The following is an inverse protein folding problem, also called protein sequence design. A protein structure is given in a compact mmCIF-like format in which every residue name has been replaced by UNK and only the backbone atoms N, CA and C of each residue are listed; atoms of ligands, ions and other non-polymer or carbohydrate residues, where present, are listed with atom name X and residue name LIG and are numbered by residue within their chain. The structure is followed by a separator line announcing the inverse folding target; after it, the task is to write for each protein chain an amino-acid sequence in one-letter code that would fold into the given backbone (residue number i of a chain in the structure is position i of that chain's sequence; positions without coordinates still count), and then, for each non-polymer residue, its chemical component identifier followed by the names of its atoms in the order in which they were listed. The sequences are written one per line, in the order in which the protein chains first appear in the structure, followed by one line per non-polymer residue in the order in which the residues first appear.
data_IF_062194625137
#
_entry.id   IF_062194625137
#
_cell.length_a   1.000
_cell.length_b   1.000
_cell.length_c   1.000
_cell.angle_alpha   90.00
_cell.angle_beta   90.00
_cell.angle_gamma   90.00
#
_symmetry.space_group_name_H-M   'P 1'
#
loop_
_entity.id
_entity.type
_entity.pdbx_description
1 polymer ?
#
# COMPACT_ATOMS: atom_id res chain seq x y z
N UNK A 1 12.26 -31.40 0.10
CA UNK A 1 11.66 -29.57 0.10
C UNK A 1 10.61 -29.41 -0.97
N UNK A 2 11.03 -29.69 -1.96
CA UNK A 2 9.95 -29.77 -3.33
C UNK A 2 9.05 -30.69 -3.72
N UNK A 3 8.46 -31.29 -3.56
CA UNK A 3 6.92 -32.06 -3.79
C UNK A 3 6.70 -31.82 -4.70
N UNK A 4 6.75 -32.10 -6.20
CA UNK A 4 5.82 -31.87 -6.46
C UNK A 4 4.33 -31.84 -6.44
N UNK A 5 4.09 -30.60 -6.51
CA UNK A 5 2.82 -30.06 -5.81
C UNK A 5 1.36 -30.45 -6.64
N UNK A 6 0.04 -30.56 -6.13
CA UNK A 6 -1.12 -30.38 -7.01
C UNK A 6 -1.50 -29.20 -7.68
N UNK A 7 -2.29 -29.39 -9.02
CA UNK A 7 -2.65 -28.16 -9.96
C UNK A 7 -2.77 -27.18 -9.12
N UNK A 8 -3.59 -26.78 -7.93
CA UNK A 8 -4.19 -26.03 -7.08
C UNK A 8 -2.79 -25.17 -6.82
N UNK A 9 -1.52 -26.07 -6.26
CA UNK A 9 -0.56 -25.42 -5.63
C UNK A 9 -0.13 -24.46 -6.90
N UNK A 10 0.02 -24.94 -7.87
CA UNK A 10 0.38 -24.15 -9.37
C UNK A 10 -0.42 -22.75 -9.88
N UNK A 11 -1.38 -23.12 -9.58
CA UNK A 11 -2.73 -22.02 -9.32
C UNK A 11 -2.44 -20.77 -8.58
N UNK A 12 -2.72 -21.48 -7.36
CA UNK A 12 -2.15 -20.44 -6.30
C UNK A 12 -0.84 -19.22 -6.11
N UNK A 13 0.02 -20.45 -7.02
CA UNK A 13 1.42 -19.16 -6.97
C UNK A 13 1.53 -18.64 -8.27
N UNK A 14 0.92 -18.98 -9.72
CA UNK A 14 0.85 -18.48 -10.52
C UNK A 14 -0.12 -17.61 -10.50
N UNK A 15 -1.19 -17.42 -10.16
CA UNK A 15 -1.95 -16.52 -10.60
C UNK A 15 -1.89 -14.74 -9.95
N UNK A 16 -1.82 -14.65 -8.71
CA UNK A 16 -1.34 -13.40 -8.28
C UNK A 16 -0.21 -12.72 -8.95
N UNK A 17 0.98 -13.52 -9.35
CA UNK A 17 1.70 -13.09 -10.21
C UNK A 17 1.37 -12.35 -11.80
N UNK A 18 0.43 -13.07 -12.01
CA UNK A 18 0.06 -12.96 -13.86
C UNK A 18 -1.40 -11.70 -13.39
N UNK A 19 -2.22 -11.75 -12.08
CA UNK A 19 -3.22 -11.05 -11.96
C UNK A 19 -2.04 -9.37 -11.50
N UNK A 20 -0.88 -9.03 -10.99
CA UNK A 20 -0.37 -8.29 -10.61
C UNK A 20 0.14 -7.51 -11.98
N UNK A 21 0.59 -8.47 -12.91
CA UNK A 21 1.14 -7.72 -14.05
C UNK A 21 -0.04 -6.96 -14.94
N UNK A 22 -1.31 -7.97 -14.61
CA UNK A 22 -2.75 -7.08 -15.58
C UNK A 22 -3.11 -6.03 -14.58
N UNK A 23 -2.75 -5.48 -13.16
CA UNK A 23 -2.98 -5.16 -12.85
C UNK A 23 -2.70 -3.48 -12.76
N UNK A 24 -0.96 -3.79 -13.68
CA UNK A 24 0.08 -2.84 -13.50
C UNK A 24 -0.89 -2.37 -15.08
N UNK A 25 -1.08 -3.13 -15.52
CA UNK A 25 -1.48 -2.54 -17.58
C UNK A 25 -2.79 -1.57 -17.15
N UNK A 26 -3.80 -2.02 -16.08
CA UNK A 26 -5.07 -1.82 -15.63
C UNK A 26 -4.23 -0.28 -15.13
N UNK A 27 -3.62 0.18 -14.10
CA UNK A 27 -2.98 1.31 -13.87
C UNK A 27 -2.41 1.68 -14.37
N UNK A 28 -1.94 2.09 -15.78
CA UNK A 28 -1.05 2.49 -16.81
C UNK A 28 -2.06 3.29 -17.82
N UNK A 29 -3.11 2.34 -17.92
CA UNK A 29 -4.15 2.88 -19.25
C UNK A 29 -4.86 3.64 -18.57
N UNK A 30 -5.49 3.58 -17.28
CA UNK A 30 -6.24 4.72 -16.46
C UNK A 30 -5.28 5.46 -15.99
N UNK A 31 -4.20 5.76 -16.25
CA UNK A 31 -3.79 6.96 -15.47
C UNK A 31 -3.09 7.18 -14.39
N UNK A 32 -3.38 6.14 -13.29
CA UNK A 32 -3.76 6.25 -11.90
C UNK A 32 -2.08 5.95 -11.96
N UNK A 33 -1.27 5.84 -12.34
CA UNK A 33 0.39 5.73 -12.25
C UNK A 33 0.99 7.03 -11.69
N UNK A 34 0.04 7.97 -11.88
CA UNK A 34 0.69 9.80 -11.64
C UNK A 34 -0.07 9.97 -10.05
N UNK A 35 -0.54 9.09 -9.38
CA UNK A 35 -0.98 9.21 -8.32
C UNK A 35 -0.54 8.28 -7.31
N UNK A 36 -0.41 7.22 -7.47
CA UNK A 36 0.31 6.00 -6.90
C UNK A 36 1.53 5.59 -8.20
N UNK A 37 2.64 6.35 -8.32
CA UNK A 37 3.60 5.32 -9.41
C UNK A 37 4.44 4.66 -8.83
N UNK A 38 4.77 4.28 -7.35
CA UNK A 38 5.47 3.11 -6.73
C UNK A 38 4.07 2.07 -6.70
N UNK A 39 2.63 1.87 -6.48
CA UNK A 39 2.22 0.85 -6.48
C UNK A 39 2.49 0.29 -7.52
N UNK A 40 2.47 1.34 -8.95
CA UNK A 40 2.29 0.45 -10.53
C UNK A 40 4.11 0.10 -10.55
N UNK A 41 4.59 0.49 -10.10
CA UNK A 41 6.31 -0.15 -10.28
C UNK A 41 6.09 -1.65 -9.18
N UNK A 42 5.60 -1.23 -7.95
CA UNK A 42 5.55 -2.60 -7.18
C UNK A 42 4.93 -3.77 -7.58
N UNK A 43 3.68 -3.59 -8.63
CA UNK A 43 2.96 -4.79 -9.13
C UNK A 43 4.01 -4.99 -10.46
N UNK A 44 4.14 -4.18 -11.21
CA UNK A 44 5.43 -4.55 -12.47
C UNK A 44 6.34 -5.82 -11.79
N UNK A 45 6.71 -5.29 -10.77
CA UNK A 45 8.70 -5.83 -10.18
C UNK A 45 8.06 -7.15 -10.12
N UNK A 46 6.90 -6.85 -8.92
CA UNK A 46 6.27 -7.79 -8.08
C UNK A 46 5.59 -9.30 -8.75
N UNK A 47 4.92 -8.53 -9.82
CA UNK A 47 4.34 -9.39 -10.73
C UNK A 47 5.50 -10.77 -11.72
N UNK A 48 6.36 -9.49 -11.89
CA UNK A 48 7.78 -10.26 -13.43
C UNK A 48 8.36 -11.20 -12.17
N UNK A 49 8.74 -10.77 -11.43
CA UNK A 49 9.99 -11.59 -10.63
C UNK A 49 8.96 -12.79 -9.64
N UNK A 50 7.95 -12.92 -9.34
CA UNK A 50 6.87 -14.03 -8.64
C UNK A 50 7.13 -14.88 -9.81
N UNK A 51 6.60 -14.14 -11.10
CA UNK A 51 6.31 -15.11 -12.24
C UNK A 51 7.84 -15.87 -12.68
N UNK A 52 8.84 -14.71 -12.59
CA UNK A 52 10.06 -15.70 -12.96
C UNK A 52 10.69 -16.71 -11.95
N UNK A 53 10.67 -16.35 -10.74
CA UNK A 53 11.04 -17.77 -9.58
C UNK A 53 10.14 -18.87 -9.76
N UNK A 54 8.33 -18.79 -9.91
CA UNK A 54 7.53 -19.72 -10.46
C UNK A 54 8.13 -20.85 -11.59
N UNK A 55 8.43 -19.89 -12.71
CA UNK A 55 8.95 -20.50 -13.48
C UNK A 55 10.61 -20.96 -14.04
N UNK A 56 11.35 -20.73 -12.83
CA UNK A 56 12.88 -21.38 -12.36
C UNK A 56 12.10 -22.39 -11.44
N UNK A 57 11.02 -22.72 -10.74
CA UNK A 57 10.70 -23.58 -10.08
C UNK A 57 10.46 -25.27 -10.98
N UNK A 58 9.02 -24.24 -11.76
CA UNK A 58 8.87 -25.33 -12.76
C UNK A 58 9.87 -26.25 -13.67
N UNK A 59 11.05 -24.99 -13.94
CA UNK A 59 12.17 -25.78 -14.68
C UNK A 59 12.98 -26.46 -13.89
N UNK A 60 13.46 -26.33 -12.49
CA UNK A 60 14.05 -27.28 -11.62
C UNK A 60 13.19 -29.02 -11.64
N UNK A 61 12.17 -28.75 -11.35
CA UNK A 61 11.44 -29.83 -11.10
C UNK A 61 10.89 -30.68 -12.56
N UNK A 62 11.01 -30.60 -13.54
CA UNK A 62 10.07 -30.82 -14.57
C UNK A 62 11.66 -31.45 -15.99
N UNK A 63 12.93 -30.69 -15.61
CA UNK A 63 13.50 -30.58 -16.32
C UNK A 63 15.06 -31.63 -15.89
N UNK A 64 15.19 -32.29 -16.70
CA UNK A 64 16.12 -33.92 -16.40
C UNK A 64 17.53 -33.78 -16.75
N UNK A 65 18.66 -33.35 -16.78
CA UNK A 65 19.17 -32.54 -15.30
C UNK A 65 18.42 -31.19 -15.17
N UNK A 66 18.72 -30.90 -13.97
CA UNK A 66 17.64 -29.40 -13.71
C UNK A 66 18.35 -28.26 -14.52
N UNK A 67 17.83 -27.83 -15.39
CA UNK A 67 18.57 -26.46 -15.65
C UNK A 67 18.53 -25.57 -14.56
N UNK A 68 17.95 -25.08 -13.56
CA UNK A 68 18.54 -24.40 -12.54
C UNK A 68 19.01 -25.04 -11.23
N UNK A 69 19.77 -24.93 -10.82
CA UNK A 69 20.39 -25.14 -9.36
C UNK A 69 19.41 -24.31 -7.82
N UNK A 70 19.50 -25.07 -6.75
CA UNK A 70 18.68 -24.58 -5.66
C UNK A 70 19.12 -23.63 -5.23
N UNK A 71 20.54 -23.39 -5.12
CA UNK A 71 21.46 -22.37 -4.57
C UNK A 71 21.11 -21.23 -5.53
N UNK A 72 21.29 -21.26 -6.74
CA UNK A 72 21.23 -20.22 -7.49
C UNK A 72 19.39 -19.54 -7.53
N UNK A 73 18.42 -20.72 -7.43
CA UNK A 73 16.96 -19.96 -7.09
C UNK A 73 16.79 -19.27 -5.95
N UNK A 74 17.40 -19.92 -4.06
CA UNK A 74 17.63 -19.38 -3.11
C UNK A 74 18.08 -17.61 -3.56
N UNK A 75 19.14 -17.80 -4.41
CA UNK A 75 20.04 -16.27 -4.47
C UNK A 75 19.00 -15.23 -5.33
N UNK A 76 18.08 -16.03 -6.36
CA UNK A 76 17.17 -15.33 -6.80
C UNK A 76 16.41 -14.53 -6.06
N UNK A 77 15.78 -15.30 -5.41
CA UNK A 77 14.80 -14.84 -4.32
C UNK A 77 15.10 -14.52 -3.13
N UNK A 78 16.39 -14.24 -2.66
CA UNK A 78 17.15 -13.30 -1.49
C UNK A 78 17.22 -11.88 -2.05
N UNK A 79 17.44 -11.61 -3.61
CA UNK A 79 17.62 -10.46 -4.39
C UNK A 79 16.37 -9.88 -4.18
N UNK A 80 15.13 -10.73 -5.08
CA UNK A 80 13.81 -10.61 -5.33
C UNK A 80 13.22 -10.03 -3.87
N UNK A 81 13.13 -10.14 -2.53
CA UNK A 81 13.21 -9.81 -1.28
C UNK A 81 13.53 -8.69 -0.83
N UNK A 82 15.08 -8.49 -0.88
CA UNK A 82 15.48 -7.34 -0.78
C UNK A 82 14.66 -5.73 -1.76
N UNK A 83 14.51 -6.35 -2.76
CA UNK A 83 13.74 -5.14 -3.94
C UNK A 83 12.21 -5.03 -3.29
N UNK A 84 11.63 -6.53 -2.91
CA UNK A 84 10.27 -6.31 -2.30
C UNK A 84 10.40 -5.39 -1.07
N UNK A 85 10.99 -5.49 0.34
CA UNK A 85 11.58 -5.12 1.02
C UNK A 85 11.08 -3.28 0.93
N UNK A 86 12.46 -2.86 0.02
CA UNK A 86 12.77 -2.01 -0.27
C UNK A 86 11.15 -0.86 -1.55
N UNK A 87 10.36 -1.93 -1.90
CA UNK A 87 9.60 -1.35 -2.51
C UNK A 87 7.95 -1.11 -1.90
N UNK A 88 8.03 -1.92 -0.68
CA UNK A 88 7.10 -1.82 0.06
C UNK A 88 7.13 -0.41 1.41
N UNK A 89 8.49 -0.57 1.94
CA UNK A 89 8.65 0.94 2.24
C UNK A 89 8.45 1.93 1.57
N UNK A 90 8.51 2.35 0.50
CA UNK A 90 8.31 3.07 -0.65
C UNK A 90 6.89 2.95 -1.07
N UNK A 91 6.11 2.13 -0.88
CA UNK A 91 4.83 2.31 -1.16
C UNK A 91 4.03 2.57 0.15
N UNK A 92 4.28 2.19 1.47
CA UNK A 92 3.81 2.39 2.81
C UNK A 92 4.18 3.91 2.92
N UNK A 93 5.20 4.79 2.26
CA UNK A 93 5.64 5.94 2.42
C UNK A 93 4.36 7.06 1.35
N UNK A 94 4.68 6.46 0.38
CA UNK A 94 3.30 6.87 -0.76
C UNK A 94 2.23 7.16 0.00
N UNK A 95 1.42 5.99 0.05
CA UNK A 95 0.12 5.76 1.17
C UNK A 95 0.29 6.97 2.00
N UNK A 96 1.10 7.08 2.76
CA UNK A 96 1.38 8.01 4.21
C UNK A 96 1.13 9.74 3.39
N UNK A 97 1.38 9.93 2.30
CA UNK A 97 2.00 10.88 1.24
C UNK A 97 0.93 11.77 0.40
N UNK A 98 -0.02 10.42 0.54
CA UNK A 98 -1.72 10.81 -0.13
C UNK A 98 -2.52 11.00 0.94
N UNK A 99 -2.50 10.61 1.46
CA UNK A 99 -3.45 10.37 2.57
C UNK A 99 -3.22 11.95 3.76
N UNK A 100 -2.15 12.38 3.78
CA UNK A 100 -1.30 13.87 4.51
C UNK A 100 -1.73 14.93 3.15
N UNK A 101 -1.68 14.72 1.89
CA UNK A 101 -1.79 15.69 1.50
C UNK A 101 -2.74 17.06 1.25
N UNK A 102 -3.96 16.73 2.15
CA UNK A 102 -4.66 17.77 2.36
C UNK A 102 -4.51 18.49 3.09
N UNK A 103 -3.25 17.90 4.22
CA UNK A 103 -2.95 18.67 5.47
C UNK A 103 -1.68 19.12 5.42
N UNK A 104 -0.63 20.34 4.81
CA UNK A 104 0.72 20.70 4.94
C UNK A 104 0.90 20.61 5.94
N UNK A 105 0.42 21.15 6.87
CA UNK A 105 1.46 21.06 8.62
C UNK A 105 1.44 19.88 9.07
N UNK A 106 0.04 19.05 8.63
CA UNK A 106 0.24 17.62 9.27
C UNK A 106 1.50 16.64 8.33
N UNK A 107 1.74 16.89 6.91
CA UNK A 107 2.82 16.31 6.16
C UNK A 107 4.17 16.43 6.56
N UNK A 108 4.87 17.39 7.71
CA UNK A 108 5.53 17.49 8.23
C UNK A 108 6.04 16.43 9.54
N UNK A 109 4.63 16.30 10.29
CA UNK A 109 4.14 15.15 11.42
C UNK A 109 4.47 13.73 10.70
N UNK A 110 3.88 13.79 9.55
CA UNK A 110 4.37 12.47 9.20
C UNK A 110 5.49 12.19 8.71
N UNK A 111 5.95 12.79 8.09
CA UNK A 111 7.81 12.64 7.58
C UNK A 111 8.50 12.51 9.11
N UNK A 112 7.91 13.21 9.96
CA UNK A 112 8.75 12.40 11.28
C UNK A 112 8.56 11.58 11.87
N UNK A 113 7.12 11.34 11.85
CA UNK A 113 6.66 9.58 12.25
C UNK A 113 7.70 8.69 11.21
N UNK A 114 7.60 8.89 10.41
CA UNK A 114 8.85 7.52 9.32
C UNK A 114 10.02 7.84 9.62
N UNK A 115 10.39 8.50 9.96
CA UNK A 115 12.02 8.83 10.63
C UNK A 115 11.92 8.65 11.51
N UNK A 116 10.97 8.32 12.79
CA UNK A 116 11.41 8.29 14.12
C UNK A 116 10.97 6.44 14.20
N UNK A 117 9.61 6.15 13.45
CA UNK A 117 8.93 4.51 13.41
C UNK A 117 9.66 4.08 12.97
N UNK A 118 9.93 4.22 11.66
CA UNK A 118 10.85 3.52 10.79
C UNK A 118 12.09 2.83 11.22
N UNK A 119 12.94 3.48 11.83
CA UNK A 119 14.19 2.93 12.52
C UNK A 119 13.79 2.30 13.88
N UNK A 120 12.59 2.59 14.51
CA UNK A 120 12.51 1.57 15.46
C UNK A 120 11.69 0.61 14.90
N UNK A 121 10.97 0.31 14.28
CA UNK A 121 10.40 -0.84 13.81
C UNK A 121 12.00 -1.48 13.00
N UNK A 122 12.82 -1.24 12.23
CA UNK A 122 13.98 -1.58 11.98
C UNK A 122 15.00 -2.46 13.15
N UNK A 123 14.52 -1.84 14.71
CA UNK A 123 15.11 -2.44 15.35
C UNK A 123 14.28 -3.61 15.91
N UNK A 124 13.25 -3.11 16.50
CA UNK A 124 12.34 -4.16 16.85
C UNK A 124 12.59 -5.54 15.76
N UNK A 125 12.35 -5.28 14.39
CA UNK A 125 12.78 -6.69 13.79
C UNK A 125 14.01 -7.34 13.98
N UNK A 126 15.03 -6.54 13.89
CA UNK A 126 16.32 -6.98 14.21
C UNK A 126 16.12 -8.07 15.81
N UNK A 127 15.74 -7.50 16.75
CA UNK A 127 15.09 -8.19 17.63
C UNK A 127 14.86 -9.36 17.57
N UNK A 128 13.56 -9.31 17.24
CA UNK A 128 12.64 -10.53 16.57
C UNK A 128 13.57 -11.65 15.87
N UNK A 129 14.55 -11.08 14.84
CA UNK A 129 15.09 -11.94 13.98
C UNK A 129 15.92 -12.71 14.81
N UNK A 130 16.84 -11.69 15.90
CA UNK A 130 17.39 -12.29 17.18
C UNK A 130 17.26 -13.56 17.96
N UNK A 131 16.15 -13.11 18.23
CA UNK A 131 15.22 -14.35 19.29
C UNK A 131 14.74 -15.39 18.04
N UNK A 132 14.45 -15.36 17.25
CA UNK A 132 14.15 -16.87 15.86
C UNK A 132 15.45 -17.72 16.18
N UNK A 133 15.02 -18.87 16.10
CA UNK A 133 16.18 -19.64 16.26
C UNK A 133 16.19 -19.97 15.10
N UNK A 134 17.72 -20.80 15.40
CA UNK A 134 18.61 -20.87 13.26
C UNK A 134 17.85 -22.23 12.81
N UNK A 135 17.95 -22.08 11.86
CA UNK A 135 17.74 -23.03 11.01
C UNK A 135 18.52 -23.89 10.50
N UNK A 136 18.14 -25.32 10.80
CA UNK A 136 19.35 -26.89 10.36
C UNK A 136 19.39 -26.29 8.50
N UNK A 137 18.93 -25.27 7.83
CA UNK A 137 19.15 -25.45 6.52
C UNK A 137 20.41 -24.40 6.54
N UNK A 138 20.57 -24.28 4.94
CA UNK A 138 21.99 -23.42 4.30
C UNK A 138 21.81 -22.19 4.65
N UNK A 139 22.89 -21.41 5.09
CA UNK A 139 22.77 -19.72 5.71
C UNK A 139 21.83 -18.93 4.66
N UNK A 140 21.68 -19.06 3.34
CA UNK A 140 21.41 -18.21 2.63
C UNK A 140 19.88 -18.32 2.89
N UNK A 141 19.39 -19.77 2.76
CA UNK A 141 17.73 -19.98 3.42
C UNK A 141 17.57 -19.45 4.77
N UNK A 142 18.33 -19.71 5.71
CA UNK A 142 17.99 -19.05 6.88
C UNK A 142 18.23 -17.32 6.50
N UNK A 143 19.20 -16.99 6.35
CA UNK A 143 18.87 -15.02 5.88
C UNK A 143 17.71 -14.74 5.52
N UNK A 144 17.18 -15.43 4.41
CA UNK A 144 15.91 -15.19 3.48
C UNK A 144 14.13 -15.37 4.01
N UNK A 145 14.64 -16.30 5.12
CA UNK A 145 13.72 -16.61 6.03
C UNK A 145 13.23 -15.47 7.03
N UNK A 146 15.01 -15.04 7.80
CA UNK A 146 14.93 -13.74 8.60
C UNK A 146 14.37 -12.51 7.93
N UNK A 147 14.65 -12.36 7.09
CA UNK A 147 14.66 -11.09 6.19
C UNK A 147 13.13 -10.98 6.07
N UNK A 148 12.77 -11.86 6.00
CA UNK A 148 10.83 -11.90 5.58
C UNK A 148 10.31 -11.82 6.78
N UNK A 149 10.61 -12.34 7.83
CA UNK A 149 10.19 -12.43 9.00
C UNK A 149 10.25 -10.85 9.37
N UNK A 150 11.45 -9.75 9.38
CA UNK A 150 11.57 -8.63 9.63
C UNK A 150 11.25 -7.81 9.05
N UNK A 151 10.67 -8.17 7.39
CA UNK A 151 9.71 -7.09 6.51
C UNK A 151 8.44 -7.32 7.01
N UNK A 152 7.92 -8.58 7.17
CA UNK A 152 6.59 -8.77 7.95
C UNK A 152 6.07 -7.60 9.21
N UNK A 153 7.31 -7.73 9.87
CA UNK A 153 7.04 -7.48 11.44
C UNK A 153 6.89 -5.30 11.08
N UNK A 154 7.75 -5.12 10.12
CA UNK A 154 8.16 -3.31 9.92
C UNK A 154 6.47 -3.38 9.12
N UNK A 155 6.52 -4.44 7.97
CA UNK A 155 5.31 -3.41 7.49
C UNK A 155 3.85 -3.58 8.09
N UNK A 156 3.77 -4.84 9.20
CA UNK A 156 2.60 -4.61 9.89
C UNK A 156 2.74 -3.62 10.84
N UNK A 157 3.69 -3.08 11.58
CA UNK A 157 3.96 -1.88 12.26
C UNK A 157 3.84 -0.71 11.75
N UNK A 158 4.31 -0.54 10.41
CA UNK A 158 4.28 1.01 9.89
C UNK A 158 3.13 1.05 9.41
N UNK A 159 2.09 -0.20 8.86
CA UNK A 159 0.29 -0.04 8.45
C UNK A 159 -0.56 0.57 9.82
N UNK A 160 -0.19 -0.29 11.15
CA UNK A 160 -0.83 0.31 12.74
C UNK A 160 -0.64 1.70 12.77
N UNK A 161 1.04 1.76 12.55
CA UNK A 161 0.89 3.36 13.21
C UNK A 161 0.25 4.72 11.93
N UNK A 162 -0.15 4.06 10.82
CA UNK A 162 -0.91 4.80 9.64
C UNK A 162 -2.12 4.94 10.32
N UNK A 163 -2.76 3.73 10.30
CA UNK A 163 -3.78 3.39 10.41
C UNK A 163 -4.46 4.33 12.19
N UNK A 164 -3.57 4.33 12.92
CA UNK A 164 -3.69 4.94 14.30
C UNK A 164 -3.98 6.54 13.85
N UNK A 165 -2.81 6.81 13.58
CA UNK A 165 -1.95 8.13 12.99
C UNK A 165 -3.50 9.04 12.14
N UNK A 166 -4.05 7.90 11.15
CA UNK A 166 -5.38 8.67 10.40
C UNK A 166 -6.92 8.51 11.29
N UNK A 167 -7.08 7.78 12.18
CA UNK A 167 -7.91 7.76 13.33
C UNK A 167 -7.94 8.75 14.39
N UNK A 168 -6.66 9.21 14.47
CA UNK A 168 -6.12 9.48 15.54
C UNK A 168 -7.04 11.35 15.34
N UNK A 169 -5.81 11.63 13.65
CA UNK A 169 -6.53 13.20 13.38
C UNK A 169 -7.76 13.02 12.31
N UNK A 170 -8.67 12.09 12.26
CA UNK A 170 -10.05 11.75 11.41
C UNK A 170 -9.81 12.04 10.17
N UNK A 171 -8.40 11.80 9.48
CA UNK A 171 -8.06 11.97 8.35
C UNK A 171 -8.94 11.27 7.09
N UNK A 172 -9.43 12.13 6.59
CA UNK A 172 -10.16 11.09 5.16
C UNK A 172 -9.10 10.45 4.18
N UNK A 173 -9.00 8.82 3.70
CA UNK A 173 -8.41 8.05 3.20
C UNK A 173 -9.20 8.45 1.88
N UNK A 174 -8.49 8.57 0.77
CA UNK A 174 -8.43 8.04 -0.61
C UNK A 174 -8.97 6.65 -0.97
N UNK A 175 -9.89 6.40 -1.49
CA UNK A 175 -10.74 5.10 -1.89
C UNK A 175 -9.17 3.93 -2.23
N UNK A 176 -8.40 4.85 -3.41
CA UNK A 176 -6.98 3.87 -3.75
C UNK A 176 -6.24 3.58 -2.26
N UNK A 177 -5.81 5.19 -1.71
CA UNK A 177 -4.77 4.63 -0.68
C UNK A 177 -5.47 3.60 0.26
N UNK A 178 -6.79 3.29 0.17
CA UNK A 178 -7.27 2.60 1.41
C UNK A 178 -7.12 1.21 1.04
N UNK A 179 -7.66 1.02 0.22
CA UNK A 179 -7.46 -0.25 -1.15
C UNK A 179 -6.21 -0.98 -0.81
N UNK A 180 -5.37 -0.24 -1.36
CA UNK A 180 -3.77 -0.53 -1.19
C UNK A 180 -3.80 -0.56 -0.07
N UNK A 181 -3.14 -0.55 0.80
CA UNK A 181 -3.20 0.00 2.09
C UNK A 181 -3.92 -1.81 3.45
N UNK A 182 -5.19 -2.12 2.88
CA UNK A 182 -6.17 -2.52 3.36
C UNK A 182 -5.45 -4.54 2.73
N UNK A 183 -5.19 -4.09 1.43
CA UNK A 183 -4.27 -5.39 0.60
C UNK A 183 -3.28 -5.97 1.28
N UNK A 184 -2.07 -4.95 1.66
CA UNK A 184 -1.20 -5.31 2.40
C UNK A 184 -1.28 -5.71 3.68
N UNK A 185 -2.14 -4.73 4.50
CA UNK A 185 -2.41 -5.57 6.23
C UNK A 185 -2.91 -6.61 6.17
N UNK A 186 -3.74 -6.81 5.20
CA UNK A 186 -4.45 -8.23 5.05
C UNK A 186 -3.12 -9.31 5.22
N UNK A 187 -2.33 -9.34 4.14
CA UNK A 187 -1.20 -9.97 3.46
C UNK A 187 0.01 -10.33 4.41
N UNK A 188 0.07 -9.00 5.06
CA UNK A 188 1.42 -8.99 5.54
C UNK A 188 0.46 -9.50 7.30
N UNK A 189 -0.59 -9.30 8.07
CA UNK A 189 -0.83 -9.99 9.25
C UNK A 189 -0.84 -11.45 9.07
N UNK A 190 -1.63 -11.70 8.19
CA UNK A 190 -1.75 -12.93 7.71
C UNK A 190 -0.10 -14.18 7.61
N UNK A 191 0.56 -12.87 7.14
CA UNK A 191 1.88 -13.65 6.78
C UNK A 191 2.65 -13.72 8.69
N UNK A 192 2.74 -12.88 9.05
CA UNK A 192 2.84 -12.68 10.52
C UNK A 192 2.86 -13.87 11.62
N UNK A 193 1.16 -13.96 11.52
CA UNK A 193 0.93 -14.90 12.26
C UNK A 193 0.89 -16.14 11.67
N UNK A 194 1.36 -16.38 10.57
CA UNK A 194 2.57 -17.69 10.29
C UNK A 194 3.20 -18.10 10.79
N UNK A 195 4.21 -17.00 10.24
CA UNK A 195 5.70 -16.91 10.93
C UNK A 195 5.59 -17.25 12.60
N UNK A 196 4.93 -16.45 13.47
CA UNK A 196 4.54 -16.70 14.71
C UNK A 196 4.31 -18.12 15.03
N UNK A 197 3.09 -18.82 14.07
CA UNK A 197 2.79 -20.27 14.79
C UNK A 197 4.12 -20.99 14.37
N UNK A 198 5.09 -20.79 13.23
CA UNK A 198 5.86 -21.90 12.61
C UNK A 198 7.02 -21.66 13.87
N UNK A 199 7.31 -20.23 14.50
CA UNK A 199 8.28 -20.91 15.31
C UNK A 199 8.20 -21.18 17.01
N UNK A 200 6.90 -21.04 17.33
CA UNK A 200 6.12 -21.34 18.67
C UNK A 200 6.03 -22.60 18.63
N UNK A 201 5.25 -23.39 17.55
CA UNK A 201 4.36 -24.62 17.41
C UNK A 201 5.20 -25.93 17.14
N UNK A 202 5.42 -26.91 17.15
CA UNK A 202 5.92 -28.03 16.43
C UNK A 202 5.13 -28.54 15.71
N UNK A 203 4.89 -27.84 14.73
CA UNK A 203 4.34 -27.62 13.40
C UNK A 203 4.66 -29.38 12.59
N UNK A 204 3.34 -29.74 12.44
CA UNK A 204 3.99 -31.00 11.70
C UNK A 204 3.84 -30.56 10.05
N UNK A 205 4.06 -31.61 9.14
CA UNK A 205 4.44 -31.15 7.76
C UNK A 205 3.55 -30.83 7.10
N UNK A 206 2.10 -31.65 7.21
CA UNK A 206 0.80 -31.39 6.79
C UNK A 206 0.12 -29.71 7.09
N UNK A 207 0.69 -29.75 8.43
CA UNK A 207 0.38 -28.38 8.88
C UNK A 207 1.11 -27.05 7.98
N UNK A 208 2.15 -27.43 8.26
CA UNK A 208 3.34 -26.98 7.20
C UNK A 208 2.86 -26.19 5.83
N UNK A 209 2.07 -26.97 5.33
CA UNK A 209 1.62 -27.43 3.49
C UNK A 209 0.27 -26.29 3.41
N UNK A 210 -0.19 -26.56 4.52
CA UNK A 210 -1.60 -25.78 4.89
C UNK A 210 -1.46 -24.73 5.14
N UNK A 211 -0.78 -23.96 5.85
CA UNK A 211 0.07 -22.38 6.08
C UNK A 211 0.49 -22.35 4.53
N UNK A 212 1.21 -22.72 4.07
CA UNK A 212 1.84 -22.50 2.81
C UNK A 212 0.43 -21.89 1.67
N UNK A 213 -0.65 -23.12 1.50
CA UNK A 213 -1.96 -22.67 0.69
C UNK A 213 -2.20 -21.53 1.29
N UNK A 214 -2.93 -20.97 2.63
CA UNK A 214 -3.59 -20.32 3.61
C UNK A 214 -2.67 -18.87 3.24
N UNK A 215 -1.05 -18.80 3.34
CA UNK A 215 -0.41 -17.38 2.54
C UNK A 215 -0.79 -17.44 1.37
N UNK A 216 -0.86 -18.25 0.40
CA UNK A 216 -0.69 -18.10 -1.41
C UNK A 216 -2.00 -17.32 -1.31
N UNK A 217 -3.23 -17.97 -0.91
CA UNK A 217 -4.70 -17.56 -0.88
C UNK A 217 -5.14 -16.46 -0.35
N UNK A 218 -4.49 -16.17 0.63
CA UNK A 218 -3.93 -14.51 0.81
C UNK A 218 -3.62 -13.97 0.70
N UNK A 219 -2.51 -13.80 -0.26
CA UNK A 219 -1.89 -13.01 -0.94
C UNK A 219 -2.53 -12.95 -2.46
N UNK A 220 -2.88 -13.92 -2.71
CA UNK A 220 -4.29 -13.93 -4.17
C UNK A 220 -5.37 -12.61 -3.57
N UNK A 221 -6.23 -12.83 -2.51
CA UNK A 221 -7.06 -11.84 -2.13
C UNK A 221 -6.48 -10.59 -2.01
N UNK A 222 -5.31 -10.87 -1.56
CA UNK A 222 -5.04 -8.97 -1.26
C UNK A 222 -4.70 -8.80 -3.02
N UNK A 223 -4.72 -9.09 -3.87
CA UNK A 223 -4.28 -8.82 -5.19
C UNK A 223 -5.58 -8.17 -5.73
N UNK A 224 -6.81 -9.59 -5.59
CA UNK A 224 -7.86 -9.29 -5.73
C UNK A 224 -8.66 -7.98 -5.42
N UNK A 225 -8.23 -7.56 -4.22
CA UNK A 225 -8.84 -6.54 -3.07
C UNK A 225 -8.10 -5.20 -4.02
N UNK A 226 -6.66 -5.09 -4.42
CA UNK A 226 -6.22 -4.38 -4.93
C UNK A 226 -6.46 -3.89 -6.60
N UNK A 227 -6.96 -4.58 -7.09
CA UNK A 227 -7.72 -5.01 -8.30
C UNK A 227 -8.91 -4.57 -8.20
N UNK A 228 -9.77 -4.66 -7.57
CA UNK A 228 -11.06 -4.32 -7.23
C UNK A 228 -11.22 -2.94 -6.51
N UNK A 229 -10.14 -2.38 -6.19
CA UNK A 229 -9.91 -0.87 -5.42
C UNK A 229 -9.44 -0.06 -7.06
N UNK A 230 -8.85 -0.08 -7.45
CA UNK A 230 -8.30 -0.13 -9.13
C UNK A 230 -9.33 0.11 -9.94
N UNK A 231 -10.28 -0.43 -10.37
CA UNK A 231 -11.16 -0.91 -10.82
C UNK A 231 -12.58 0.16 -10.62
N UNK A 232 -12.67 0.39 -9.53
CA UNK A 232 -14.10 0.91 -8.62
C UNK A 232 -13.33 2.71 -8.55
N UNK A 233 -12.58 3.29 -8.18
CA UNK A 233 -12.20 4.17 -8.62
C UNK A 233 -12.30 4.82 -9.99
N UNK A 234 -12.82 6.33 -9.75
CA UNK A 234 -12.70 6.79 -10.78
C UNK A 234 -12.06 7.43 -11.49
N UNK A 235 -11.83 7.55 -12.68
CA UNK A 235 -10.84 8.14 -13.43
C UNK A 235 -10.53 9.29 -12.85
N UNK A 236 -9.38 9.86 -12.82
CA UNK A 236 -9.32 11.28 -12.66
C UNK A 236 -9.58 11.77 -13.83
N UNK A 237 -10.84 12.56 -14.31
CA UNK A 237 -10.75 13.37 -15.64
C UNK A 237 -9.97 14.39 -15.58
N UNK A 238 -9.62 14.91 -16.72
CA UNK A 238 -8.94 16.22 -16.67
C UNK A 238 -9.57 17.40 -16.85
N UNK A 239 -11.17 16.94 -16.84
CA UNK A 239 -12.16 18.15 -16.44
C UNK A 239 -12.13 18.75 -14.67
N UNK A 240 -12.14 17.93 -14.05
CA UNK A 240 -12.13 18.47 -12.37
C UNK A 240 -10.62 19.06 -12.17
N UNK A 241 -9.52 18.92 -13.00
CA UNK A 241 -8.67 19.61 -12.95
C UNK A 241 -8.15 21.14 -13.34
N UNK A 242 -9.69 21.30 -14.11
CA UNK A 242 -9.48 22.59 -15.12
C UNK A 242 -10.98 23.42 -14.38
N UNK A 243 -11.42 22.56 -13.59
CA UNK A 243 -12.81 23.46 -13.15
C UNK A 243 -12.15 23.87 -11.74
N UNK A 244 -11.16 23.90 -11.01
CA UNK A 244 -10.86 23.94 -9.92
C UNK A 244 -9.69 25.51 -10.05
N UNK A 245 -9.57 25.79 -11.29
CA UNK A 245 -8.02 26.82 -11.98
C UNK A 245 -8.90 28.10 -12.17
N UNK A 246 -10.63 27.76 -12.86
CA UNK A 246 -11.36 28.81 -13.43
C UNK A 246 -11.65 29.39 -12.08
N UNK A 247 -11.81 29.23 -11.17
CA UNK A 247 -12.95 30.14 -9.91
C UNK A 247 -11.85 30.84 -9.12
N UNK A 248 -10.53 30.77 -9.26
CA UNK A 248 -9.55 31.79 -8.82
C UNK A 248 -8.98 32.84 -9.26
N UNK A 249 -9.70 33.43 -10.69
CA UNK A 249 -9.13 34.53 -11.45
C UNK A 249 -10.59 35.17 -11.76
N UNK A 250 -11.28 35.94 -10.47
CA UNK A 250 -12.01 36.80 -12.01
C UNK A 250 -12.14 37.89 -10.43
N UNK A 251 -12.37 38.57 -10.35
CA UNK A 251 -12.70 40.11 -9.79
C UNK A 251 -11.85 40.93 -8.95
N UNK A 252 -10.87 41.32 -9.26
CA UNK A 252 -10.17 42.88 -9.29
C UNK A 252 -10.18 43.44 -10.67
N UNK A 253 -10.82 43.81 -10.61
CA UNK A 253 -10.88 45.48 -11.60
C UNK A 253 -12.80 45.32 -11.84
N UNK A 254 -13.15 46.57 -11.14
CA UNK A 254 -14.01 47.65 -11.87
C UNK A 254 -14.56 48.50 -10.75
N UNK A 255 -13.86 49.57 -10.50
CA UNK A 255 -14.15 50.86 -9.85
C UNK A 255 -15.82 51.64 -10.57
N UNK A 256 -16.12 51.90 -10.07
CA UNK A 256 -17.52 53.24 -10.16
C UNK A 256 -18.39 52.63 -11.23
N UNK A 257 -19.85 53.54 -10.37
CA UNK A 257 -20.75 54.23 -10.69
C UNK A 257 -22.08 53.43 -11.16
N UNK A 258 -22.81 54.46 -10.29
CA UNK A 258 -24.36 55.10 -10.79
C UNK A 258 -25.49 54.47 -10.39
N UNK A 259 -25.88 54.49 -9.24
CA UNK A 259 -27.60 54.91 -9.00
C UNK A 259 -28.75 53.97 -9.56
N UNK A 260 -30.08 54.01 -8.91
CA UNK A 260 -30.82 54.19 -9.48
C UNK A 260 -31.86 53.04 -8.89
N UNK A 261 -32.79 52.94 -8.20
CA UNK A 261 -34.10 52.55 -7.78
C UNK A 261 -34.99 51.78 -8.53
N UNK A 262 -35.05 50.90 -7.79
CA UNK A 262 -36.73 50.25 -8.00
C UNK A 262 -37.39 48.87 -7.20
N UNK A 263 -38.35 49.18 -6.56
CA UNK A 263 -38.84 48.00 -6.01
C UNK A 263 -39.14 46.61 -6.77
N UNK A 264 -39.44 45.59 -6.81
CA UNK A 264 -40.61 44.61 -6.14
C UNK A 264 -40.05 43.23 -6.48
N UNK A 265 -40.66 42.53 -5.39
CA UNK A 265 -41.06 41.32 -4.59
C UNK A 265 -41.10 40.25 -5.65
N UNK A 266 -40.61 39.09 -5.01
CA UNK A 266 -40.71 37.74 -5.50
C UNK A 266 -40.45 36.60 -4.58
N UNK A 267 -41.27 35.68 -3.93
CA UNK A 267 -40.85 35.25 -3.11
C UNK A 267 -40.06 33.45 -3.84
N UNK A 268 -39.06 33.05 -3.77
CA UNK A 268 -39.46 31.69 -4.31
C UNK A 268 -38.02 30.93 -3.63
N UNK A 269 -38.60 29.81 -2.49
CA UNK A 269 -37.81 28.94 -2.09
C UNK A 269 -37.29 27.89 -2.95
N UNK A 270 -35.45 27.73 -2.86
CA UNK A 270 -35.02 26.67 -3.12
C UNK A 270 -33.74 26.21 -2.36
N UNK A 271 -34.28 26.32 -0.77
CA UNK A 271 -33.30 25.42 -0.11
C UNK A 271 -32.08 25.24 -0.99
N UNK A 272 -30.65 24.73 -1.00
CA UNK A 272 -29.50 24.04 -1.75
C UNK A 272 -29.01 23.98 -0.54
N UNK A 273 -28.42 22.62 -0.68
CA UNK A 273 -27.57 21.98 0.11
C UNK A 273 -26.06 22.64 -0.01
N UNK A 274 -26.13 23.63 -0.18
CA UNK A 274 -24.43 24.24 -0.39
C UNK A 274 -23.85 24.74 1.03
N UNK A 275 -24.53 25.14 2.21
CA UNK A 275 -23.53 25.32 3.30
C UNK A 275 -22.94 24.49 3.64
N UNK A 276 -23.00 23.30 3.81
CA UNK A 276 -22.36 21.73 4.22
C UNK A 276 -20.68 21.87 3.80
N UNK A 277 -20.50 22.43 2.10
CA UNK A 277 -19.27 22.25 2.07
C UNK A 277 -18.41 23.59 2.54
N UNK A 278 -18.62 24.67 2.18
CA UNK A 278 -18.12 25.79 2.94
C UNK A 278 -18.03 25.74 4.30
N UNK A 279 -18.88 25.68 5.49
CA UNK A 279 -18.84 25.19 6.81
C UNK A 279 -17.50 24.06 7.14
N UNK A 280 -17.35 23.23 6.09
CA UNK A 280 -16.36 22.06 6.25
C UNK A 280 -14.99 23.01 6.23
N UNK A 281 -14.82 23.49 5.20
CA UNK A 281 -13.62 24.04 4.21
C UNK A 281 -13.29 25.40 5.30
N UNK A 282 -14.26 25.83 5.82
CA UNK A 282 -14.08 26.88 6.89
C UNK A 282 -13.34 26.19 7.83
N UNK A 283 -13.86 25.40 8.69
CA UNK A 283 -13.29 24.33 10.07
C UNK A 283 -12.17 23.62 9.77
N UNK A 284 -11.57 23.29 8.52
CA UNK A 284 -10.29 22.63 8.02
C UNK A 284 -9.18 23.68 8.05
N UNK A 285 -9.67 25.57 7.57
CA UNK A 285 -8.67 26.37 7.67
C UNK A 285 -7.94 26.63 8.82
N UNK A 286 -9.21 26.98 9.62
CA UNK A 286 -9.21 27.29 11.42
C UNK A 286 -8.06 26.19 12.15
N UNK A 287 -8.43 25.09 12.22
CA UNK A 287 -7.56 23.97 12.21
C UNK A 287 -6.43 24.14 11.69
N UNK A 288 -6.15 24.32 10.80
CA UNK A 288 -4.49 24.22 10.68
C UNK A 288 -4.10 25.15 11.00
N UNK A 289 -4.30 26.63 10.84
CA UNK A 289 -3.90 28.04 11.99
C UNK A 289 -3.61 27.33 12.89
N UNK A 290 -4.37 26.12 13.81
CA UNK A 290 -4.09 26.34 15.39
C UNK A 290 -3.32 25.29 15.23
N UNK A 291 -2.91 24.23 14.14
CA UNK A 291 -1.59 23.51 14.19
C UNK A 291 -0.24 23.84 14.25
N UNK A 292 -0.53 24.80 13.12
CA UNK A 292 1.07 25.89 12.84
C UNK A 292 1.06 26.19 13.94
N UNK A 293 0.50 27.19 14.86
CA UNK A 293 0.48 27.92 16.13
C UNK A 293 1.46 26.61 16.92
N UNK A 294 0.62 25.28 17.14
CA UNK A 294 1.32 24.66 18.41
C UNK A 294 2.36 23.93 17.70
N UNK A 295 2.93 24.03 16.48
CA UNK A 295 4.13 23.11 15.56
C UNK A 295 5.18 24.27 16.02
N UNK A 296 5.08 26.02 16.37
CA UNK A 296 5.97 26.61 16.36
C UNK A 296 6.25 26.76 18.47
N UNK A 297 5.89 26.02 18.75
CA UNK A 297 6.02 26.46 20.47
C UNK A 297 6.60 25.13 20.67
#
# INVERSE_FOLDING_TARGET
MFQPHSMLWHYLWAAPSILLLFLAVIIYRRSQQREFPVFGIFAIVQGAAGLALYLMSVAYWYFKPPLVSPEFWWKANFVHLLIEVALKFALIGEILSQVLKPFPALSKLGKLMIRIVGPALVLTATWVVALSRPSEFLPIVTTSLRLDLADYVIECGMLVCIFLFAAYFHLAWGRLAFGIALGLGIAGSVQLGTWALWSNLPVTFQQRKLLDFVNMGVYLLSVLIWLYYVLTTPKATLMDRLGTVKFGEKDDHSDDQNSGGHDSGGDDSSGSDLSGEDERQHDLVVWNRELERLLKR
#
